data_IF_554984253139
#
_entry.id   IF_554984253139
#
_cell.length_a   1.000
_cell.length_b   1.000
_cell.length_c   1.000
_cell.angle_alpha   90.00
_cell.angle_beta   90.00
_cell.angle_gamma   90.00
#
_symmetry.space_group_name_H-M   'P 1'
#
loop_
_entity.id
_entity.type
_entity.pdbx_description
1 polymer ?
#
# COMPACT_ATOMS: atom_id res chain seq x y z
N UNK A 1 22.46 14.32 0.12
CA UNK A 1 23.64 13.42 0.11
C UNK A 1 22.42 12.29 0.54
N UNK A 2 22.15 12.75 1.92
CA UNK A 2 21.42 11.39 2.89
C UNK A 2 20.04 11.47 2.17
N UNK A 3 19.32 12.46 1.72
CA UNK A 3 17.96 13.23 1.22
C UNK A 3 17.81 12.68 0.14
N UNK A 4 18.94 12.25 -0.71
CA UNK A 4 19.03 12.12 -2.07
C UNK A 4 18.26 10.72 -2.36
N UNK A 5 18.83 9.37 -1.25
CA UNK A 5 18.37 8.31 -1.47
C UNK A 5 16.79 7.94 -0.53
N UNK A 6 16.49 8.36 0.39
CA UNK A 6 15.40 8.87 1.17
C UNK A 6 14.43 8.21 0.32
N UNK A 7 13.63 9.47 -0.55
CA UNK A 7 12.76 9.44 -1.35
C UNK A 7 12.65 8.72 -2.02
N UNK A 8 13.42 7.89 -3.00
CA UNK A 8 13.54 6.53 -3.96
C UNK A 8 13.54 5.53 -2.92
N UNK A 9 14.08 5.42 -1.90
CA UNK A 9 13.78 3.97 -0.73
C UNK A 9 12.41 4.00 -0.30
N UNK A 10 11.56 4.99 0.23
CA UNK A 10 10.63 5.56 -0.09
C UNK A 10 9.03 4.98 -1.02
N UNK A 11 9.47 5.31 -1.81
CA UNK A 11 8.77 5.51 -3.01
C UNK A 11 8.70 3.50 -3.56
N UNK A 12 10.00 2.49 -3.60
CA UNK A 12 10.62 1.40 -3.56
C UNK A 12 9.44 0.92 -2.29
N UNK A 13 9.55 1.04 -1.40
CA UNK A 13 8.85 0.58 -0.26
C UNK A 13 7.32 0.48 -0.69
N UNK A 14 6.90 1.48 -1.06
CA UNK A 14 5.44 1.70 -0.99
C UNK A 14 5.27 0.65 -2.15
N UNK A 15 5.83 0.91 -3.36
CA UNK A 15 6.04 -0.08 -4.29
C UNK A 15 5.93 -1.49 -4.29
N UNK A 16 6.44 -1.90 -3.29
CA UNK A 16 6.68 -3.24 -2.33
C UNK A 16 4.95 -3.76 -1.91
N UNK A 17 4.75 -2.15 -0.75
CA UNK A 17 3.16 -2.61 -0.50
C UNK A 17 2.22 -2.16 -1.18
N UNK A 18 2.15 -1.74 -2.37
CA UNK A 18 1.38 -2.01 -3.64
C UNK A 18 1.36 -3.49 -4.21
N UNK A 19 2.41 -3.75 -4.55
CA UNK A 19 2.58 -4.82 -5.21
C UNK A 19 1.84 -6.35 -4.28
N UNK A 20 2.29 -6.31 -2.55
CA UNK A 20 1.90 -7.51 -2.09
C UNK A 20 0.02 -6.91 -2.18
N UNK A 21 -0.42 -5.84 -1.98
CA UNK A 21 -1.68 -5.85 -1.67
C UNK A 21 -2.30 -6.29 -3.08
N UNK A 22 -1.74 -5.80 -3.96
CA UNK A 22 -2.41 -6.16 -5.70
C UNK A 22 -2.57 -8.09 -5.68
N UNK A 23 -0.84 -8.64 -5.21
CA UNK A 23 -1.12 -10.19 -5.34
C UNK A 23 -2.46 -10.55 -3.86
N UNK A 24 -2.37 -10.03 -3.07
CA UNK A 24 -3.42 -10.57 -2.42
C UNK A 24 -4.78 -10.53 -2.97
N UNK A 25 -5.36 -9.66 -3.62
CA UNK A 25 -6.32 -9.01 -4.47
C UNK A 25 -6.72 -10.32 -5.46
N UNK A 26 -5.90 -10.34 -6.47
CA UNK A 26 -5.96 -11.31 -7.39
C UNK A 26 -5.94 -12.74 -6.71
N UNK A 27 -5.53 -13.06 -5.98
CA UNK A 27 -5.66 -14.10 -4.63
C UNK A 27 -7.09 -14.62 -4.30
N UNK A 28 -7.77 -12.75 -3.84
CA UNK A 28 -8.75 -13.24 -3.66
C UNK A 28 -10.23 -12.65 -4.49
N UNK A 29 -9.63 -13.21 -5.83
CA UNK A 29 -10.45 -13.26 -6.53
C UNK A 29 -10.79 -11.89 -7.67
N UNK A 30 -9.91 -10.20 -7.58
CA UNK A 30 -9.88 -9.41 -7.96
C UNK A 30 -9.21 -9.73 -9.54
N UNK A 31 -9.83 -9.74 -10.49
CA UNK A 31 -8.74 -10.25 -11.71
C UNK A 31 -8.23 -9.04 -12.53
N UNK A 32 -9.09 -7.58 -11.75
CA UNK A 32 -8.32 -6.26 -12.22
C UNK A 32 -8.66 -4.96 -11.48
N UNK A 33 -7.52 -4.03 -11.48
CA UNK A 33 -8.05 -3.00 -10.80
C UNK A 33 -9.04 -1.98 -11.17
N UNK A 34 -10.15 -2.93 -11.20
CA UNK A 34 -11.32 -1.34 -11.69
C UNK A 34 -12.17 -1.78 -10.29
N UNK A 35 -12.94 -0.07 -9.97
CA UNK A 35 -14.05 -0.44 -9.06
C UNK A 35 -15.03 0.58 -9.93
N UNK A 36 -16.62 -0.04 -9.60
CA UNK A 36 -17.55 0.76 -9.83
C UNK A 36 -18.31 1.11 -8.72
N UNK A 37 -18.47 2.29 -8.57
CA UNK A 37 -19.56 2.94 -7.49
C UNK A 37 -20.78 3.89 -7.79
N UNK A 38 -21.48 3.77 -7.30
CA UNK A 38 -22.69 4.30 -7.65
C UNK A 38 -23.08 5.07 -9.50
N UNK A 39 -22.64 4.00 -10.28
CA UNK A 39 -22.32 4.45 -11.45
C UNK A 39 -20.91 5.19 -12.11
N UNK A 40 -20.26 5.14 -11.16
CA UNK A 40 -18.93 6.07 -11.68
C UNK A 40 -17.92 4.91 -12.01
N UNK A 41 -16.84 4.62 -12.18
CA UNK A 41 -15.95 4.09 -12.50
C UNK A 41 -14.23 5.06 -11.62
N UNK A 42 -13.46 4.45 -11.18
CA UNK A 42 -12.36 4.37 -10.40
C UNK A 42 -11.32 3.49 -11.06
N UNK A 43 -10.42 3.92 -11.12
CA UNK A 43 -9.28 3.29 -12.16
C UNK A 43 -7.72 3.78 -11.35
N UNK A 44 -6.92 3.11 -11.09
CA UNK A 44 -5.37 3.37 -10.18
C UNK A 44 -5.33 3.15 -8.52
N UNK A 45 -4.76 3.40 -7.76
CA UNK A 45 -4.83 4.28 -6.79
C UNK A 45 -5.91 4.12 -6.14
N UNK A 46 -6.83 4.62 -6.39
CA UNK A 46 -8.37 5.05 -5.55
C UNK A 46 -9.29 3.71 -6.19
N UNK A 47 -9.06 3.03 -6.74
CA UNK A 47 -9.42 1.53 -7.51
C UNK A 47 -9.32 0.99 -6.15
N UNK A 48 -7.55 0.72 -6.57
CA UNK A 48 -6.93 -0.63 -5.27
C UNK A 48 -7.87 -0.01 -3.83
N UNK A 49 -7.18 0.99 -3.78
CA UNK A 49 -7.72 1.43 -1.95
C UNK A 49 -9.19 0.94 -2.15
N UNK A 50 -10.50 1.10 -2.60
CA UNK A 50 -11.45 0.42 -2.47
C UNK A 50 -11.84 -1.01 -2.44
N UNK A 51 -10.78 -1.20 -3.65
CA UNK A 51 -10.43 -3.03 -3.99
C UNK A 51 -9.92 -4.19 -2.71
N UNK A 52 -8.78 -2.98 -2.07
CA UNK A 52 -8.46 -3.63 -1.01
C UNK A 52 -9.56 -3.58 0.14
N UNK A 53 -9.80 -2.50 0.60
CA UNK A 53 -11.02 -2.29 1.75
C UNK A 53 -12.29 -3.34 1.30
N UNK A 54 -12.76 -3.96 0.01
CA UNK A 54 -14.03 -4.20 0.32
C UNK A 54 -13.72 -5.78 -0.14
N UNK A 55 -12.55 -6.21 -0.69
CA UNK A 55 -12.27 -7.93 -0.62
C UNK A 55 -10.96 -8.17 0.53
N UNK A 56 -10.10 -7.19 1.20
CA UNK A 56 -9.39 -8.02 2.24
C UNK A 56 -9.71 -7.41 3.31
N UNK A 57 -10.17 -6.00 3.60
CA UNK A 57 -10.38 -5.93 4.91
C UNK A 57 -11.74 -6.33 5.55
N UNK A 58 -12.68 -5.98 4.46
CA UNK A 58 -13.95 -6.74 5.15
C UNK A 58 -14.18 -8.25 5.12
N UNK A 59 -13.91 -9.08 3.99
CA UNK A 59 -13.78 -10.32 4.34
C UNK A 59 -12.61 -10.87 5.32
N UNK A 60 -12.11 -9.84 6.53
CA UNK A 60 -10.78 -10.20 7.46
C UNK A 60 -9.74 -10.82 6.76
N UNK A 61 -9.25 -10.87 5.45
CA UNK A 61 -8.21 -11.24 4.82
C UNK A 61 -7.04 -10.30 5.83
N UNK A 62 -7.15 -8.46 6.04
CA UNK A 62 -6.15 -7.95 6.65
C UNK A 62 -6.83 -7.76 7.68
N UNK A 63 -6.59 -7.02 8.90
CA UNK A 63 -7.12 -6.36 10.05
C UNK A 63 -6.92 -4.73 9.65
N UNK A 64 -7.70 -4.14 10.42
CA UNK A 64 -8.08 -2.78 10.35
C UNK A 64 -6.55 -1.86 10.66
N UNK A 65 -5.84 -2.24 11.51
CA UNK A 65 -4.83 -1.69 11.48
C UNK A 65 -3.80 -2.08 10.46
N UNK A 66 -3.84 -3.17 9.67
CA UNK A 66 -2.89 -3.03 8.23
C UNK A 66 -3.56 -2.75 7.03
N UNK A 67 -4.98 -2.45 7.06
CA UNK A 67 -5.21 -1.33 5.91
C UNK A 67 -5.19 0.29 5.97
N UNK A 68 -5.24 0.37 7.30
CA UNK A 68 -4.88 1.79 8.06
C UNK A 68 -3.32 2.10 8.01
N UNK A 69 -2.44 1.36 7.93
CA UNK A 69 -1.20 1.46 7.46
C UNK A 69 -1.01 1.29 6.35
N UNK A 70 -1.56 1.06 5.05
CA UNK A 70 -1.36 0.57 3.81
C UNK A 70 -2.06 1.92 3.37
N UNK A 71 -3.02 3.06 4.14
CA UNK A 71 -3.46 4.19 3.21
C UNK A 71 -2.56 5.64 4.22
N UNK A 72 -2.12 5.07 5.21
CA UNK A 72 -0.87 6.12 5.64
C UNK A 72 0.14 6.12 5.24
N UNK A 73 0.80 4.94 4.79
CA UNK A 73 1.98 4.80 3.08
C UNK A 73 1.36 5.09 2.04
N UNK A 74 0.26 5.22 1.70
CA UNK A 74 0.13 5.63 0.22
C UNK A 74 -0.01 7.10 0.60
N UNK A 75 -0.47 8.60 1.22
CA UNK A 75 -0.62 9.37 1.50
C UNK A 75 0.87 9.96 2.10
N UNK A 76 1.37 9.43 2.87
CA UNK A 76 3.02 9.78 3.46
C UNK A 76 4.08 9.26 2.27
N UNK A 77 4.50 8.02 1.96
CA UNK A 77 5.33 7.57 1.19
C UNK A 77 5.23 8.16 -0.21
N UNK A 78 3.95 8.18 -0.71
CA UNK A 78 3.58 8.76 -2.27
C UNK A 78 3.89 10.35 -1.96
N UNK A 79 3.06 11.04 -1.35
CA UNK A 79 2.52 12.13 -1.57
C UNK A 79 4.12 12.88 -0.77
N UNK A 80 4.47 12.62 -0.41
CA UNK A 80 5.97 13.03 0.67
C UNK A 80 6.83 13.55 -0.53
N UNK A 81 7.14 12.17 -1.18
CA UNK A 81 8.13 12.15 -2.80
C UNK A 81 7.99 13.22 -4.06
N UNK A 82 5.95 13.60 -3.93
CA UNK A 82 6.00 14.81 -4.97
C UNK A 82 5.94 16.20 -3.93
N UNK A 83 5.79 15.93 -2.76
CA UNK A 83 5.75 17.73 -1.97
C UNK A 83 7.33 18.24 -1.60
N UNK A 84 7.76 19.31 -2.37
CA UNK A 84 8.97 19.90 -2.31
C UNK A 84 9.28 20.11 -0.57
N UNK A 85 10.08 19.48 0.34
CA UNK A 85 10.12 19.87 1.62
C UNK A 85 10.03 18.99 2.72
N UNK A 86 9.05 17.87 2.32
CA UNK A 86 9.41 16.16 3.39
C UNK A 86 10.31 15.73 3.43
N UNK A 87 11.15 15.98 4.67
CA UNK A 87 12.18 15.16 4.77
C UNK A 87 11.20 14.21 5.68
N UNK A 88 11.81 12.68 4.60
CA UNK A 88 11.87 11.38 5.54
C UNK A 88 12.97 11.44 6.71
N UNK A 89 12.76 10.50 7.83
CA UNK A 89 13.88 9.99 8.27
C UNK A 89 14.28 8.32 8.26
N UNK A 90 15.63 8.07 8.41
CA UNK A 90 16.16 6.67 8.21
C UNK A 90 15.24 6.11 9.06
N UNK A 91 14.83 6.10 10.26
CA UNK A 91 14.67 5.26 11.31
C UNK A 91 12.80 4.76 11.04
N UNK A 92 12.13 6.27 9.92
CA UNK A 92 10.65 6.00 9.64
C UNK A 92 10.63 4.94 8.54
N UNK A 93 11.67 4.95 7.45
CA UNK A 93 11.73 3.94 6.47
C UNK A 93 12.21 2.82 7.14
N UNK A 94 12.90 2.16 8.07
CA UNK A 94 13.09 0.91 8.53
C UNK A 94 11.88 0.66 8.77
N UNK A 95 11.14 1.18 10.13
CA UNK A 95 9.75 1.06 10.21
C UNK A 95 8.76 0.58 9.19
N UNK A 96 8.77 1.20 8.31
CA UNK A 96 7.83 1.00 6.93
C UNK A 96 8.37 -0.01 6.18
N UNK A 97 9.56 -0.60 6.02
CA UNK A 97 10.20 -1.43 5.63
C UNK A 97 10.10 -3.15 6.22
N UNK A 98 10.11 -2.69 7.67
CA UNK A 98 9.67 -3.94 8.25
C UNK A 98 8.45 -4.51 8.29
N UNK A 99 6.97 -3.21 8.39
CA UNK A 99 6.27 -3.32 8.42
C UNK A 99 5.07 -4.04 6.96
N UNK A 100 5.96 -3.73 5.82
CA UNK A 100 5.95 -4.29 4.48
C UNK A 100 6.60 -5.82 4.44
N UNK A 101 7.82 -5.48 5.24
CA UNK A 101 8.03 -7.59 5.41
C UNK A 101 7.26 -8.10 5.97
N UNK A 102 6.19 -7.72 7.06
CA UNK A 102 5.63 -8.70 8.02
C UNK A 102 3.78 -8.80 7.48
N UNK A 103 3.89 -8.07 6.41
CA UNK A 103 2.66 -7.77 5.07
C UNK A 103 2.94 -8.79 4.37
N UNK A 104 3.94 -9.25 3.48
CA UNK A 104 4.27 -9.70 2.96
C UNK A 104 4.43 -11.47 3.41
N UNK A 105 4.93 -11.52 4.23
CA UNK A 105 4.73 -12.92 5.32
C UNK A 105 3.54 -13.48 5.87
N UNK A 106 2.73 -12.40 6.01
CA UNK A 106 1.60 -13.25 6.13
C UNK A 106 1.00 -13.58 5.06
N UNK A 107 0.73 -12.18 3.72
CA UNK A 107 0.34 -12.88 2.72
C UNK A 107 0.52 -14.04 2.26
N UNK A 108 1.81 -14.83 2.23
CA UNK A 108 2.01 -16.03 2.22
C UNK A 108 1.39 -16.95 3.05
N UNK A 109 0.99 -16.45 4.41
CA UNK A 109 0.61 -17.72 5.42
C UNK A 109 -1.31 -17.63 4.74
N UNK A 110 -1.55 -16.42 3.52
CA UNK A 110 -3.24 -16.79 3.64
C UNK A 110 -3.62 -17.35 2.54
N UNK A 111 -2.43 -17.86 1.63
CA UNK A 111 -2.49 -18.78 0.51
C UNK A 111 -2.81 -20.84 1.18
#
# INVERSE_FOLDING_TARGET
>A
MENDRLYPAAEEIFRAIETVMEALLYLNGADKIRYYLRGKQFVGRLALQYLIRDNLLKQRKISKQEHDFYLAAASELHQAAYTYGASFDKEELEKHLEWAENLFFKARALQ
#
